data_IF_604340234636
#
_entry.id   IF_604340234636
#
_cell.length_a   1.000
_cell.length_b   1.000
_cell.length_c   1.000
_cell.angle_alpha   90.00
_cell.angle_beta   90.00
_cell.angle_gamma   90.00
#
_symmetry.space_group_name_H-M   'P 1'
#
loop_
_entity.id
_entity.type
_entity.pdbx_description
1 polymer ?
#
# COMPACT_ATOMS: atom_id res chain seq x y z
N UNK A 1 -19.25 -24.22 19.11
CA UNK A 1 -18.70 -22.90 18.88
C UNK A 1 -18.75 -21.68 19.65
N UNK A 2 -17.88 -21.33 18.69
CA UNK A 2 -17.04 -19.68 19.40
C UNK A 2 -18.27 -19.29 19.94
N UNK A 3 -18.99 -18.26 20.53
CA UNK A 3 -19.40 -17.05 20.78
C UNK A 3 -18.56 -15.75 20.40
N UNK A 4 -19.30 -15.52 19.07
CA UNK A 4 -18.34 -14.08 18.16
C UNK A 4 -19.40 -13.12 19.34
N UNK A 5 -20.23 -13.29 19.97
CA UNK A 5 -20.53 -12.39 20.49
C UNK A 5 -19.94 -11.48 21.37
N UNK A 6 -18.61 -11.60 22.12
CA UNK A 6 -18.15 -10.99 23.27
C UNK A 6 -17.36 -10.10 22.32
N UNK A 7 -16.86 -10.76 20.58
CA UNK A 7 -15.74 -10.05 19.81
C UNK A 7 -16.20 -8.80 18.94
N UNK A 8 -17.50 -9.35 18.54
CA UNK A 8 -18.24 -8.81 17.53
C UNK A 8 -18.43 -7.19 17.72
N UNK A 9 -19.24 -7.04 19.03
CA UNK A 9 -18.86 -5.45 19.33
C UNK A 9 -17.04 -4.62 19.19
N UNK A 10 -16.33 -5.46 19.26
CA UNK A 10 -14.96 -4.80 19.01
C UNK A 10 -14.81 -5.08 17.31
N UNK A 11 -14.84 -5.90 16.73
CA UNK A 11 -15.24 -6.02 15.37
C UNK A 11 -14.70 -4.70 14.32
N UNK A 12 -13.57 -4.32 13.80
CA UNK A 12 -13.41 -3.55 12.61
C UNK A 12 -13.14 -4.38 11.55
N UNK A 13 -13.84 -3.56 10.29
CA UNK A 13 -13.88 -4.21 9.28
C UNK A 13 -12.00 -2.70 8.86
N UNK A 14 -11.12 -4.08 8.08
CA UNK A 14 -10.22 -2.70 7.49
C UNK A 14 -9.98 -3.17 5.90
N UNK A 15 -9.74 -2.16 4.98
CA UNK A 15 -9.34 -2.59 3.45
C UNK A 15 -7.95 -2.21 3.63
N UNK A 16 -7.36 -3.35 2.97
CA UNK A 16 -5.76 -3.24 2.45
C UNK A 16 -5.95 -2.78 1.05
N UNK A 17 -5.54 -1.53 0.81
CA UNK A 17 -5.40 -0.76 -0.68
C UNK A 17 -3.87 -1.10 -0.88
N UNK A 18 -3.49 -1.99 -2.54
CA UNK A 18 -2.15 -2.32 -2.34
C UNK A 18 -2.15 -2.14 -4.10
N UNK A 19 -1.89 -1.24 -4.97
CA UNK A 19 -1.74 -0.99 -6.05
C UNK A 19 -1.02 0.02 -6.68
N UNK A 20 -0.64 0.17 -8.29
CA UNK A 20 -0.03 1.08 -8.13
C UNK A 20 1.00 0.69 -9.24
N UNK A 21 1.63 -0.14 -8.97
CA UNK A 21 2.82 -1.01 -10.28
C UNK A 21 2.44 -1.20 -11.29
N UNK A 22 1.19 -1.35 -11.85
CA UNK A 22 0.26 -1.62 -12.85
C UNK A 22 0.75 -0.60 -13.48
N UNK A 23 -0.24 0.91 -12.92
CA UNK A 23 -0.48 1.84 -13.46
C UNK A 23 1.39 2.14 -14.17
N UNK A 24 2.09 2.28 -13.12
CA UNK A 24 3.49 2.31 -13.69
C UNK A 24 4.14 1.69 -15.41
N UNK A 25 3.87 0.93 -14.99
CA UNK A 25 4.09 0.00 -15.99
C UNK A 25 3.45 0.12 -17.47
N UNK A 26 2.32 0.68 -17.44
CA UNK A 26 1.18 0.63 -18.28
C UNK A 26 1.36 2.06 -18.70
N UNK A 27 2.19 3.25 -17.84
CA UNK A 27 2.16 4.33 -18.82
C UNK A 27 0.74 5.50 -17.84
N UNK A 28 -0.11 5.44 -17.09
CA UNK A 28 -1.11 5.63 -16.95
C UNK A 28 0.13 6.75 -15.95
N UNK A 29 -0.91 8.11 -15.63
CA UNK A 29 0.29 9.10 -15.20
C UNK A 29 -0.20 9.18 -13.85
N UNK A 30 0.63 9.26 -13.20
CA UNK A 30 -0.01 9.81 -11.69
C UNK A 30 -1.34 10.03 -10.94
N UNK A 31 -1.80 11.67 -11.94
CA UNK A 31 -3.35 11.91 -11.57
C UNK A 31 -4.33 10.49 -12.24
N UNK A 32 -4.12 10.13 -13.14
CA UNK A 32 -4.93 8.79 -13.15
C UNK A 32 -4.92 7.80 -12.11
N UNK A 33 -3.62 7.56 -11.83
CA UNK A 33 -3.44 6.65 -10.84
C UNK A 33 -4.22 6.99 -9.39
N UNK A 34 -4.33 8.34 -9.39
CA UNK A 34 -5.03 9.03 -8.16
C UNK A 34 -6.29 8.56 -8.30
N UNK A 35 -7.06 9.24 -9.28
CA UNK A 35 -8.13 9.41 -9.34
C UNK A 35 -8.81 7.98 -9.41
N UNK A 36 -7.94 7.22 -10.09
CA UNK A 36 -8.40 5.83 -9.39
C UNK A 36 -8.40 5.12 -7.96
N UNK A 37 -7.46 5.71 -7.58
CA UNK A 37 -7.25 5.24 -6.03
C UNK A 37 -8.39 5.96 -5.45
N UNK A 38 -8.54 7.05 -5.64
CA UNK A 38 -9.94 8.12 -5.03
C UNK A 38 -11.12 7.51 -5.30
N UNK A 39 -11.31 7.34 -6.22
CA UNK A 39 -12.42 6.52 -6.80
C UNK A 39 -12.75 5.12 -5.74
N UNK A 40 -11.78 4.31 -5.67
CA UNK A 40 -11.73 3.30 -5.13
C UNK A 40 -11.97 3.51 -3.58
N UNK A 41 -11.44 4.30 -2.68
CA UNK A 41 -11.48 4.74 -1.62
C UNK A 41 -13.10 4.79 -1.08
N UNK A 42 -13.36 6.11 -2.13
CA UNK A 42 -14.76 6.35 -1.97
C UNK A 42 -15.56 5.35 -2.14
N UNK A 43 -15.67 4.46 -2.78
CA UNK A 43 -16.58 3.28 -3.09
C UNK A 43 -16.31 2.57 -2.14
N UNK A 44 -15.65 2.52 -1.24
CA UNK A 44 -15.64 1.93 0.19
C UNK A 44 -16.19 2.48 1.28
N UNK A 45 -15.58 3.60 1.50
CA UNK A 45 -16.16 4.77 2.47
C UNK A 45 -17.98 4.83 2.17
N UNK A 46 -18.49 5.24 1.11
CA UNK A 46 -19.24 4.84 0.91
C UNK A 46 -20.61 3.12 1.21
N UNK A 47 -20.21 2.47 0.93
CA UNK A 47 -20.11 0.94 1.47
C UNK A 47 -20.02 0.30 2.52
N UNK A 48 -18.95 0.88 3.10
CA UNK A 48 -18.80 0.83 4.70
C UNK A 48 -18.42 1.78 5.60
N UNK A 49 -19.16 2.63 5.74
CA UNK A 49 -18.53 3.93 6.40
C UNK A 49 -17.78 3.71 7.72
N UNK A 50 -18.24 2.51 8.32
CA UNK A 50 -17.21 2.46 9.55
C UNK A 50 -15.95 1.49 9.34
N UNK A 51 -15.26 0.96 8.10
CA UNK A 51 -14.44 0.34 7.61
C UNK A 51 -13.39 1.30 7.70
N UNK A 52 -12.10 0.96 8.52
CA UNK A 52 -10.87 1.55 8.08
C UNK A 52 -10.18 1.16 6.74
N UNK A 53 -9.26 2.20 6.43
CA UNK A 53 -8.64 1.81 5.20
C UNK A 53 -7.02 2.24 4.96
N UNK A 54 -6.23 1.46 5.10
CA UNK A 54 -4.93 1.54 4.37
C UNK A 54 -4.26 1.21 2.93
N UNK A 55 -3.55 2.58 2.58
CA UNK A 55 -3.27 2.36 1.43
C UNK A 55 -1.82 1.70 1.63
N UNK A 56 -1.56 0.59 1.06
CA UNK A 56 -0.29 0.22 1.24
C UNK A 56 0.72 0.93 -0.16
N UNK A 57 1.87 1.30 0.16
CA UNK A 57 2.59 1.74 -1.36
C UNK A 57 2.71 0.49 -2.12
N UNK A 58 3.27 0.51 -3.29
CA UNK A 58 3.77 -0.78 -3.87
C UNK A 58 5.43 -0.65 -3.50
N UNK A 59 5.97 -2.46 -3.24
CA UNK A 59 6.92 -2.33 -3.36
C UNK A 59 7.67 -1.86 -4.46
N UNK A 60 9.40 -1.51 -3.99
CA UNK A 60 10.71 -1.58 -4.58
C UNK A 60 11.01 -2.34 -5.20
N UNK A 61 11.27 -1.99 -6.88
CA UNK A 61 11.45 -3.21 -7.82
C UNK A 61 13.28 -2.77 -8.40
N UNK A 62 13.57 -3.28 -9.20
CA UNK A 62 15.08 -3.43 -9.99
C UNK A 62 14.83 -3.38 -10.89
N UNK A 63 13.70 -3.61 -11.75
CA UNK A 63 12.82 -3.22 -13.18
C UNK A 63 13.24 -1.76 -13.98
N UNK A 64 13.37 -1.36 -14.67
CA UNK A 64 13.10 0.11 -14.90
C UNK A 64 14.08 1.33 -13.82
N UNK A 65 15.53 0.62 -14.13
CA UNK A 65 16.60 1.37 -13.92
C UNK A 65 16.06 1.21 -11.87
N UNK A 66 15.59 0.59 -11.13
CA UNK A 66 14.80 0.89 -9.85
C UNK A 66 13.88 1.49 -10.10
N UNK A 67 13.04 1.69 -10.76
CA UNK A 67 11.69 2.50 -10.32
C UNK A 67 12.17 3.83 -11.00
N UNK A 68 13.16 4.44 -11.27
CA UNK A 68 13.65 5.51 -11.72
C UNK A 68 12.95 6.11 -13.20
N UNK A 69 12.98 4.94 -14.48
CA UNK A 69 12.83 5.31 -15.59
C UNK A 69 11.52 5.81 -15.74
N UNK A 70 11.01 6.65 -16.78
CA UNK A 70 10.14 7.18 -17.12
C UNK A 70 9.06 6.41 -17.70
N UNK A 71 7.84 5.88 -17.66
CA UNK A 71 7.16 5.47 -18.21
C UNK A 71 5.74 5.71 -18.71
N UNK A 72 6.53 7.07 -18.92
CA UNK A 72 4.54 8.06 -19.89
C UNK A 72 5.56 9.35 -20.09
N UNK A 73 5.26 10.17 -20.61
CA UNK A 73 5.32 11.60 -21.36
C UNK A 73 5.47 12.65 -20.57
N UNK A 74 4.87 12.43 -19.02
CA UNK A 74 5.70 13.35 -17.79
C UNK A 74 6.45 13.23 -17.33
N UNK A 75 7.15 11.96 -17.77
CA UNK A 75 8.65 12.04 -17.11
C UNK A 75 8.70 11.67 -15.41
N UNK A 76 7.42 10.76 -15.06
CA UNK A 76 7.08 10.36 -14.15
C UNK A 76 7.57 9.22 -14.10
N UNK A 77 8.05 8.52 -12.08
CA UNK A 77 8.47 7.70 -11.66
C UNK A 77 7.92 6.96 -10.96
N UNK A 78 8.40 5.92 -10.37
CA UNK A 78 7.60 5.07 -9.52
C UNK A 78 7.31 5.52 -8.09
N UNK A 79 8.71 6.72 -7.92
CA UNK A 79 8.36 7.51 -6.66
C UNK A 79 7.40 8.60 -6.66
N UNK A 80 6.78 8.63 -8.16
CA UNK A 80 5.93 9.78 -8.10
C UNK A 80 4.19 9.12 -8.06
N UNK A 81 4.29 7.26 -8.23
CA UNK A 81 3.02 7.32 -7.72
C UNK A 81 2.63 6.70 -6.42
N UNK A 82 4.03 6.48 -5.44
CA UNK A 82 4.32 6.33 -3.94
C UNK A 82 3.50 7.74 -3.40
N UNK A 83 3.92 9.08 -4.27
CA UNK A 83 3.72 10.28 -3.55
C UNK A 83 2.27 10.51 -3.39
N UNK A 84 1.55 10.22 -5.39
CA UNK A 84 0.20 10.46 -4.86
C UNK A 84 -0.59 9.24 -4.29
N UNK A 85 -0.22 7.82 -3.63
CA UNK A 85 -0.98 7.55 -2.59
C UNK A 85 -0.95 7.89 -1.81
N UNK A 86 -0.03 8.93 -1.00
CA UNK A 86 0.90 9.44 0.19
C UNK A 86 -0.23 10.59 0.18
N UNK A 87 -0.19 11.26 -0.67
CA UNK A 87 -1.42 12.66 -1.22
C UNK A 87 -2.82 12.30 -1.01
N UNK A 88 -3.40 11.29 -1.82
CA UNK A 88 -4.55 10.59 -1.59
C UNK A 88 -5.08 10.07 -0.44
N UNK A 89 -4.10 9.69 0.45
CA UNK A 89 -4.76 9.09 1.75
C UNK A 89 -4.94 10.48 2.74
N UNK A 90 -3.93 11.08 2.41
CA UNK A 90 -4.00 12.21 3.29
C UNK A 90 -5.23 13.03 2.87
N UNK A 91 -5.73 13.64 1.59
CA UNK A 91 -6.89 14.16 1.22
C UNK A 91 -8.04 13.11 1.46
N UNK A 92 -7.94 11.87 1.70
CA UNK A 92 -9.16 11.21 1.38
C UNK A 92 -9.30 10.72 3.55
N UNK A 93 -8.29 10.99 4.28
CA UNK A 93 -8.23 11.02 5.87
C UNK A 93 -8.20 9.59 5.96
N UNK A 94 -7.70 8.90 4.93
CA UNK A 94 -7.21 7.47 5.44
C UNK A 94 -5.91 7.11 5.88
N UNK A 95 -5.34 5.91 6.45
CA UNK A 95 -3.91 5.43 6.48
C UNK A 95 -3.20 5.21 5.45
N UNK A 96 -2.22 5.56 5.86
CA UNK A 96 -0.73 5.49 4.84
C UNK A 96 0.37 4.20 5.23
N UNK A 97 0.71 3.50 4.45
CA UNK A 97 2.04 2.78 4.66
C UNK A 97 2.96 3.04 4.08
N UNK A 98 3.94 3.21 3.79
CA UNK A 98 5.03 3.72 2.55
C UNK A 98 5.87 2.09 2.87
N UNK A 99 5.67 1.36 2.27
CA UNK A 99 6.48 -0.18 2.01
C UNK A 99 7.79 -0.09 2.09
N UNK A 100 7.99 0.85 1.39
CA UNK A 100 9.80 0.61 0.84
C UNK A 100 10.75 1.19 2.24
N UNK A 101 9.96 2.54 2.97
CA UNK A 101 10.54 2.71 4.30
C UNK A 101 10.24 2.08 5.44
N UNK A 102 9.30 1.28 5.89
CA UNK A 102 8.86 0.12 6.48
C UNK A 102 9.91 -0.90 6.60
N UNK A 103 10.15 -1.33 5.22
CA UNK A 103 11.01 -2.40 4.95
C UNK A 103 12.53 -2.13 4.93
N UNK A 104 12.73 -0.93 4.73
CA UNK A 104 14.13 -0.74 4.19
C UNK A 104 14.30 -1.29 3.23
N UNK A 105 13.39 -1.18 2.15
CA UNK A 105 13.78 -2.01 0.71
C UNK A 105 14.75 -0.89 -0.16
N UNK A 106 15.79 -0.83 -0.89
CA UNK A 106 16.81 -0.01 -1.79
C UNK A 106 17.41 -1.03 -2.90
N UNK A 107 18.22 -0.06 -3.28
CA UNK A 107 18.80 -0.40 -4.66
C UNK A 107 19.42 -1.72 -4.54
N UNK A 108 20.31 -1.16 -2.96
CA UNK A 108 21.64 -2.68 -2.54
C UNK A 108 20.97 -3.55 -1.88
N UNK A 109 19.79 -3.99 -1.41
CA UNK A 109 19.07 -5.11 -1.30
C UNK A 109 17.61 -5.58 -2.01
N UNK A 110 17.18 -4.78 -2.42
CA UNK A 110 15.73 -5.41 -2.89
C UNK A 110 16.24 -6.47 -3.76
N UNK A 111 17.16 -6.78 -4.30
CA UNK A 111 17.18 -8.19 -4.92
C UNK A 111 17.05 -9.31 -4.35
N UNK A 112 17.46 -9.34 -2.77
CA UNK A 112 17.66 -10.35 -2.30
C UNK A 112 16.11 -10.69 -1.72
N UNK A 113 15.12 -9.83 -2.33
CA UNK A 113 13.57 -10.22 -1.51
C UNK A 113 12.30 -10.42 -2.65
N UNK A 114 13.51 -10.09 -3.97
CA UNK A 114 12.42 -10.01 -5.56
C UNK A 114 12.66 -11.50 -5.99
N UNK A 115 11.75 -12.02 -6.68
CA UNK A 115 11.86 -13.65 -7.60
C UNK A 115 12.80 -12.88 -8.68
N UNK A 116 12.08 -11.63 -9.44
CA UNK A 116 12.52 -11.39 -10.44
C UNK A 116 12.96 -9.68 -10.11
N UNK A 117 12.91 -9.08 -10.94
CA UNK A 117 13.22 -7.48 -11.02
C UNK A 117 11.68 -6.77 -10.43
N UNK A 118 10.53 -7.45 -10.09
CA UNK A 118 9.70 -6.63 -9.22
C UNK A 118 8.61 -7.16 -8.51
N UNK A 119 8.62 -8.86 -8.44
CA UNK A 119 7.73 -9.31 -7.17
C UNK A 119 8.57 -10.24 -6.33
N UNK A 120 7.83 -9.81 -4.74
CA UNK A 120 9.04 -9.56 -3.92
C UNK A 120 8.39 -11.93 -4.16
N UNK A 121 9.97 -12.78 -3.65
CA UNK A 121 10.09 -13.74 -3.33
C UNK A 121 9.02 -14.15 -2.04
N UNK A 122 9.24 -15.40 -1.49
CA UNK A 122 8.87 -16.03 -0.26
C UNK A 122 9.00 -14.76 1.13
N UNK A 123 10.48 -14.58 0.96
CA UNK A 123 10.56 -13.59 1.94
C UNK A 123 10.15 -12.52 1.95
N UNK A 124 10.40 -11.48 1.10
CA UNK A 124 9.68 -10.25 0.80
C UNK A 124 8.48 -10.58 0.84
N UNK A 125 7.69 -11.79 0.55
CA UNK A 125 6.14 -10.85 0.81
C UNK A 125 6.15 -11.69 2.26
N UNK A 126 6.38 -12.37 2.89
CA UNK A 126 6.84 -12.48 4.54
C UNK A 126 6.75 -11.26 5.36
N UNK A 127 8.01 -10.60 4.61
CA UNK A 127 8.13 -8.85 5.42
C UNK A 127 6.80 -8.18 4.87
N UNK A 128 6.51 -8.06 3.68
CA UNK A 128 5.91 -7.15 2.90
C UNK A 128 4.01 -7.21 4.45
N UNK A 129 4.11 -8.75 4.11
CA UNK A 129 2.40 -8.88 5.10
C UNK A 129 2.86 -8.63 6.29
N UNK A 130 4.18 -9.04 7.20
CA UNK A 130 4.19 -8.34 8.29
C UNK A 130 4.37 -6.61 8.64
N UNK A 131 4.86 -5.85 7.83
CA UNK A 131 4.84 -4.26 7.73
C UNK A 131 3.41 -4.02 8.09
N UNK A 132 2.11 -4.39 6.96
CA UNK A 132 0.77 -4.38 7.22
C UNK A 132 0.33 -4.76 8.15
N UNK A 133 0.81 -6.24 8.56
CA UNK A 133 -0.09 -5.91 10.01
C UNK A 133 0.62 -5.79 11.33
N UNK A 134 1.70 -5.30 11.23
CA UNK A 134 1.86 -3.87 12.33
C UNK A 134 1.46 -2.90 12.30
N UNK A 135 1.56 -1.98 10.82
CA UNK A 135 0.83 -1.18 10.42
C UNK A 135 -0.49 -1.32 10.99
N UNK A 136 -1.51 -1.96 10.91
CA UNK A 136 -2.65 -2.38 11.39
C UNK A 136 -2.92 -2.04 12.34
N UNK A 137 -1.89 -2.70 13.57
CA UNK A 137 -2.02 -3.18 14.97
C UNK A 137 -1.75 -1.54 15.46
N UNK A 138 -0.83 -0.92 15.36
CA UNK A 138 -0.08 0.15 15.68
C UNK A 138 -0.98 1.71 15.52
N UNK A 139 -1.34 1.31 14.30
CA UNK A 139 -2.25 2.85 13.96
C UNK A 139 -3.48 2.62 13.29
N UNK A 140 -4.04 1.32 13.46
CA UNK A 140 -5.76 1.35 12.76
C UNK A 140 -6.27 0.56 13.88
N UNK A 141 -5.94 -0.23 14.57
CA UNK A 141 -6.07 -1.54 16.08
C UNK A 141 -5.70 -0.76 17.19
N UNK A 142 -5.01 -0.23 17.75
CA UNK A 142 -4.15 0.72 18.51
C UNK A 142 -4.69 -0.28 19.91
N UNK A 143 -4.22 -1.35 20.30
CA UNK A 143 -4.64 -2.03 21.49
C UNK A 143 -4.32 -1.39 22.69
N UNK A 144 -4.83 -0.90 23.62
CA UNK A 144 -4.27 -0.76 24.96
C UNK A 144 -2.87 -1.63 25.23
N UNK A 145 -2.02 -0.64 25.55
CA UNK A 145 -0.58 -1.25 26.01
C UNK A 145 -0.83 -1.91 27.38
N UNK A 146 -0.87 -2.78 27.97
CA UNK A 146 -0.93 -3.10 28.75
C UNK A 146 0.55 -3.14 30.10
#
# INVERSE_FOLDING_TARGET
SEDTSEISGEKKLCFVINYGLNDYFTGYTVEQYRDGLQAGVQSLQDAYPDAEILIASSNFITAFDNGTAFNNDLDETLNDYVTGAEETAAAMNVFFLNTNEALQWNPQNAACYLVDAVHPNEEGRFLFGTAIIKALEEDIFSYPVH
#
